data_IF_112630360920
#
_entry.id   IF_112630360920
#
_cell.length_a   1.000
_cell.length_b   1.000
_cell.length_c   1.000
_cell.angle_alpha   90.00
_cell.angle_beta   90.00
_cell.angle_gamma   90.00
#
_symmetry.space_group_name_H-M   'P 1'
#
loop_
_entity.id
_entity.type
_entity.pdbx_description
1 polymer ?
#
# COMPACT_ATOMS: atom_id res chain seq x y z
N UNK A 1 15.17 -11.61 -7.98
CA UNK A 1 14.67 -10.71 -6.14
C UNK A 1 13.15 -11.42 -6.25
N UNK A 2 12.81 -11.52 -4.98
CA UNK A 2 11.12 -12.48 -4.52
C UNK A 2 10.38 -11.33 -4.76
N UNK A 3 8.76 -11.66 -4.62
CA UNK A 3 7.77 -10.52 -4.56
C UNK A 3 8.01 -9.52 -3.19
N UNK A 4 8.02 -8.61 -3.32
CA UNK A 4 7.89 -7.31 -2.00
C UNK A 4 6.75 -6.38 -2.13
N UNK A 5 6.40 -6.40 -1.04
CA UNK A 5 5.01 -5.17 -0.82
C UNK A 5 5.30 -4.34 0.67
N UNK A 6 4.71 -3.00 0.03
CA UNK A 6 4.98 -2.10 1.34
C UNK A 6 3.58 -1.97 1.12
N UNK A 7 2.73 -1.88 2.51
CA UNK A 7 1.36 -1.21 2.94
C UNK A 7 1.30 0.22 3.70
N UNK A 8 0.51 0.66 2.78
CA UNK A 8 0.52 2.93 3.37
C UNK A 8 -0.58 2.41 3.95
N UNK A 9 -0.60 2.65 5.73
CA UNK A 9 -2.33 3.04 6.16
C UNK A 9 -1.98 4.39 6.99
N UNK A 10 -3.21 4.89 6.84
CA UNK A 10 -4.04 6.34 7.69
C UNK A 10 -5.25 6.72 7.40
N UNK A 11 -5.77 7.32 8.40
CA UNK A 11 -7.17 8.14 7.97
C UNK A 11 -7.27 8.89 6.56
N UNK A 12 -8.68 8.61 5.64
CA UNK A 12 -8.55 9.19 4.32
C UNK A 12 -8.62 10.38 4.10
N UNK A 13 -7.75 11.06 3.52
CA UNK A 13 -7.26 12.65 3.09
C UNK A 13 -6.23 12.82 3.58
N UNK A 14 -5.05 11.91 3.85
CA UNK A 14 -3.87 11.99 4.33
C UNK A 14 -2.83 12.12 3.36
N UNK A 15 -3.46 11.31 2.02
CA UNK A 15 -2.43 11.15 0.76
C UNK A 15 -1.77 9.92 0.29
N UNK A 16 -2.38 8.50 1.34
CA UNK A 16 -1.98 7.07 0.96
C UNK A 16 -2.07 6.77 -0.78
N UNK A 17 -3.26 7.18 -1.36
CA UNK A 17 -3.32 6.89 -2.69
C UNK A 17 -2.07 7.33 -3.45
N UNK A 18 -1.90 8.94 -3.32
CA UNK A 18 -0.79 9.81 -3.97
C UNK A 18 0.66 8.58 -3.74
N UNK A 19 0.70 8.50 -2.48
CA UNK A 19 1.99 8.25 -1.80
C UNK A 19 2.16 6.51 -2.54
N UNK A 20 1.14 5.58 -2.61
CA UNK A 20 1.36 4.24 -3.38
C UNK A 20 1.85 4.59 -5.02
N UNK A 21 0.72 5.90 -5.82
CA UNK A 21 1.20 6.21 -6.90
C UNK A 21 2.58 6.30 -6.84
N UNK A 22 3.28 6.81 -6.45
CA UNK A 22 4.20 7.81 -6.07
C UNK A 22 5.47 6.72 -6.55
N UNK A 23 4.84 5.97 -5.81
CA UNK A 23 5.70 4.28 -4.90
C UNK A 23 5.68 3.70 -6.51
N UNK A 24 4.58 3.41 -6.48
CA UNK A 24 4.45 2.57 -7.67
C UNK A 24 4.95 2.71 -9.12
N UNK A 25 5.09 4.20 -9.92
CA UNK A 25 5.50 4.75 -10.66
C UNK A 25 7.15 4.40 -10.55
N UNK A 26 7.81 5.15 -9.05
CA UNK A 26 9.18 4.84 -9.00
C UNK A 26 9.35 3.37 -9.14
N UNK A 27 8.87 2.58 -8.74
CA UNK A 27 8.97 0.90 -8.74
C UNK A 27 8.83 0.47 -10.34
N UNK A 28 8.07 1.09 -11.19
CA UNK A 28 7.99 0.60 -12.59
C UNK A 28 8.87 1.94 -13.31
N UNK A 29 9.90 2.97 -13.04
CA UNK A 29 10.65 3.47 -13.81
C UNK A 29 11.91 2.43 -13.36
N UNK A 30 11.91 1.62 -12.35
CA UNK A 30 13.24 0.54 -12.16
C UNK A 30 13.33 -0.54 -13.00
N UNK A 31 11.78 -0.63 -13.63
CA UNK A 31 12.11 -1.98 -14.28
C UNK A 31 10.61 -3.00 -13.50
N UNK A 32 10.53 -2.81 -12.92
CA UNK A 32 9.71 -3.68 -11.53
C UNK A 32 8.37 -4.22 -12.51
N UNK A 33 7.58 -5.00 -12.17
CA UNK A 33 6.13 -5.42 -12.55
C UNK A 33 5.37 -5.31 -11.09
N UNK A 34 4.58 -4.37 -11.20
CA UNK A 34 4.20 -3.71 -9.54
C UNK A 34 2.76 -3.58 -10.43
N UNK A 35 1.75 -4.05 -8.68
CA UNK A 35 0.38 -3.85 -8.53
C UNK A 35 -0.23 -3.00 -7.31
N UNK A 36 -0.81 -1.80 -7.72
CA UNK A 36 -1.18 -1.29 -6.51
C UNK A 36 -3.24 -1.30 -6.20
N UNK A 37 -3.21 -1.57 -5.43
CA UNK A 37 -4.33 -1.68 -4.71
C UNK A 37 -4.55 -0.99 -3.20
N UNK A 38 -5.96 -0.75 -3.47
CA UNK A 38 -6.63 0.21 -2.30
C UNK A 38 -7.87 -0.55 -1.84
N UNK A 39 -7.86 -0.42 -0.43
CA UNK A 39 -8.93 -0.62 0.57
C UNK A 39 -9.23 0.55 1.44
N UNK A 40 -10.76 0.73 1.22
CA UNK A 40 -11.29 2.42 1.87
C UNK A 40 -12.41 2.04 2.64
N UNK A 41 -12.16 2.17 4.00
CA UNK A 41 -13.24 1.75 4.99
C UNK A 41 -14.87 2.92 4.09
N UNK A 42 -15.56 2.10 4.56
CA UNK A 42 -17.33 2.88 4.36
C UNK A 42 -17.36 4.13 5.28
N UNK A 43 -16.84 4.25 5.62
CA UNK A 43 -17.00 5.37 6.45
C UNK A 43 -16.93 6.88 6.18
N UNK A 44 -18.04 7.46 6.43
CA UNK A 44 -18.66 8.74 5.67
C UNK A 44 -17.37 10.24 6.06
N UNK A 45 -16.46 10.28 6.95
CA UNK A 45 -15.32 10.57 7.83
C UNK A 45 -14.43 9.67 8.64
N UNK A 46 -13.49 10.11 8.47
CA UNK A 46 -12.31 9.32 9.27
C UNK A 46 -12.15 7.46 8.97
N UNK A 47 -12.23 7.55 7.82
CA UNK A 47 -12.57 6.13 7.47
C UNK A 47 -11.00 5.51 7.17
N UNK A 48 -10.53 4.82 7.64
CA UNK A 48 -9.02 3.74 7.48
C UNK A 48 -8.87 3.40 6.22
N UNK A 49 -8.21 4.12 5.51
CA UNK A 49 -7.58 3.76 4.30
C UNK A 49 -5.85 3.17 4.32
N UNK A 50 -6.30 1.74 3.44
CA UNK A 50 -4.62 0.74 3.44
C UNK A 50 -5.24 0.85 1.92
N UNK A 51 -3.49 1.25 1.66
CA UNK A 51 -2.92 1.01 -0.06
C UNK A 51 -1.83 -0.45 -0.14
N UNK A 52 -1.52 -1.13 -0.47
CA UNK A 52 -1.25 -1.76 -1.33
C UNK A 52 -0.16 -2.01 -2.08
N UNK A 53 1.43 -1.75 -2.01
CA UNK A 53 1.89 -1.92 -3.41
C UNK A 53 2.77 -3.10 -3.20
N UNK A 54 2.54 -3.91 -4.02
CA UNK A 54 3.32 -5.43 -4.34
C UNK A 54 3.91 -5.11 -5.58
N UNK A 55 5.59 -5.58 -5.88
CA UNK A 55 6.26 -5.70 -6.89
C UNK A 55 7.28 -6.65 -6.93
N UNK A 56 7.63 -6.91 -7.75
CA UNK A 56 8.92 -8.33 -8.20
C UNK A 56 8.90 -9.07 -9.75
N UNK A 57 8.55 -10.00 -9.68
CA UNK A 57 8.61 -10.96 -10.74
C UNK A 57 7.76 -11.53 -10.53
N UNK A 58 6.47 -11.79 -11.46
CA UNK A 58 5.17 -12.71 -11.17
C UNK A 58 4.35 -11.97 -10.50
N UNK A 59 4.04 -10.88 -10.00
CA UNK A 59 2.80 -10.53 -8.81
C UNK A 59 1.98 -10.86 -9.09
N UNK A 60 1.09 -11.35 -8.72
CA UNK A 60 -0.44 -12.49 -9.06
C UNK A 60 -1.35 -11.42 -8.30
N UNK A 61 -1.50 -10.55 -7.91
CA UNK A 61 -2.26 -9.44 -7.00
C UNK A 61 -1.81 -8.51 -6.27
N UNK A 62 -2.58 -7.20 -6.13
CA UNK A 62 -1.73 -6.59 -5.41
C UNK A 62 -2.19 -6.91 -3.42
N UNK A 63 -3.13 -7.77 -3.42
CA UNK A 63 -3.02 -7.85 -1.82
C UNK A 63 -2.18 -8.29 -0.94
N UNK A 64 -2.12 -7.83 -0.08
CA UNK A 64 -1.11 -8.02 1.39
C UNK A 64 -2.26 -8.45 1.96
N UNK A 65 -1.62 -9.58 2.91
CA UNK A 65 -2.54 -10.44 3.96
C UNK A 65 -1.82 -10.18 5.24
N UNK A 66 -2.37 -10.35 6.42
CA UNK A 66 -1.62 -10.10 7.95
C UNK A 66 -0.67 -10.81 7.86
N UNK A 67 0.78 -10.35 8.03
CA UNK A 67 1.95 -11.13 8.68
C UNK A 67 2.78 -11.51 7.11
N UNK A 68 2.57 -10.68 6.06
CA UNK A 68 2.79 -10.74 4.74
C UNK A 68 3.78 -9.34 4.36
N UNK A 69 3.55 -8.27 5.05
CA UNK A 69 4.09 -6.51 4.71
C UNK A 69 5.62 -6.92 4.53
N UNK A 70 6.32 -6.46 3.99
CA UNK A 70 7.59 -6.34 3.88
C UNK A 70 8.15 -4.97 4.58
N UNK A 71 7.24 -4.03 4.25
CA UNK A 71 7.24 -2.50 5.20
C UNK A 71 5.81 -2.01 5.50
N UNK A 72 5.94 -1.35 6.16
CA UNK A 72 4.70 -0.42 6.86
C UNK A 72 5.19 0.87 6.92
N UNK A 73 3.98 2.18 6.03
CA UNK A 73 3.88 3.27 6.38
C UNK A 73 2.76 3.76 7.06
N UNK A 74 2.88 4.21 8.16
CA UNK A 74 1.75 4.79 8.92
C UNK A 74 2.09 6.37 8.89
N UNK A 75 0.61 6.63 8.49
CA UNK A 75 0.22 8.56 8.23
C UNK A 75 -0.25 8.61 9.92
N UNK A 76 -0.47 7.89 10.64
CA UNK A 76 -1.17 7.82 12.26
C UNK A 76 -0.42 6.34 12.96
N UNK A 77 -0.34 6.39 14.24
CA UNK A 77 0.19 5.86 15.42
C UNK A 77 -1.30 4.79 15.19
N UNK A 78 -2.36 4.92 15.25
CA UNK A 78 -3.33 4.48 15.73
C UNK A 78 -3.52 3.25 14.48
N UNK A 79 -3.02 4.01 13.54
CA UNK A 79 -3.52 3.04 11.91
C UNK A 79 -2.41 2.18 11.73
N UNK A 80 -1.24 2.67 12.14
CA UNK A 80 -0.09 1.95 12.62
C UNK A 80 -0.41 0.51 12.62
N UNK A 81 -1.04 0.26 14.33
CA UNK A 81 -1.26 -0.36 14.97
C UNK A 81 -2.09 -1.48 14.95
N UNK A 82 -3.37 -1.46 14.47
CA UNK A 82 -4.23 -1.49 13.54
C UNK A 82 -3.47 -2.92 12.85
#
# INVERSE_FOLDING_TARGET
>A
MGIRSIVVTGIGGQGQITIGTILGQALLRKGYNVRVGEVHGLSQRGGSVVVFVKYGKGVPSPIVTAGEADALIGLEMIESLR
#
